data_IF_806182840754
#
_entry.id   IF_806182840754
#
_cell.length_a   1.000
_cell.length_b   1.000
_cell.length_c   1.000
_cell.angle_alpha   90.00
_cell.angle_beta   90.00
_cell.angle_gamma   90.00
#
_symmetry.space_group_name_H-M   'P 1'
#
loop_
_entity.id
_entity.type
_entity.pdbx_description
1 polymer ?
#
# COMPACT_ATOMS: atom_id res chain seq x y z
N UNK A 1 -6.30 -17.63 3.49
CA UNK A 1 -7.43 -17.47 2.70
C UNK A 1 -8.52 -18.15 4.20
N UNK A 2 -9.50 -16.79 4.65
CA UNK A 2 -10.58 -17.34 5.56
C UNK A 2 -11.63 -16.13 4.78
N UNK A 3 -12.99 -16.98 4.89
CA UNK A 3 -14.12 -16.24 4.66
C UNK A 3 -14.48 -15.69 3.43
N UNK A 4 -13.49 -16.21 2.39
CA UNK A 4 -13.17 -16.03 0.82
C UNK A 4 -12.66 -14.32 0.87
N UNK A 5 -11.37 -14.39 2.20
CA UNK A 5 -10.58 -12.91 2.01
C UNK A 5 -9.32 -13.47 2.45
N UNK A 6 -8.43 -12.37 1.91
CA UNK A 6 -7.06 -12.75 1.93
C UNK A 6 -6.82 -12.37 3.36
N UNK A 7 -6.16 -12.71 4.45
CA UNK A 7 -5.73 -12.56 5.37
C UNK A 7 -4.45 -12.33 6.03
N UNK A 8 -3.67 -11.57 6.22
CA UNK A 8 -2.22 -11.14 6.65
C UNK A 8 -1.62 -11.17 8.11
N UNK A 9 -1.76 -12.17 8.70
CA UNK A 9 -1.70 -11.91 10.29
C UNK A 9 -0.18 -11.62 10.91
N UNK A 10 -0.19 -10.72 11.29
CA UNK A 10 1.16 -10.87 12.81
C UNK A 10 1.21 -11.26 14.14
N UNK A 11 1.62 -12.16 14.45
CA UNK A 11 2.12 -12.82 15.56
C UNK A 11 3.50 -13.04 16.33
N UNK A 12 3.35 -12.44 18.01
CA UNK A 12 4.50 -12.14 18.14
C UNK A 12 5.66 -11.10 17.35
N UNK A 13 6.84 -11.87 16.82
CA UNK A 13 7.53 -11.63 16.03
C UNK A 13 7.80 -12.12 14.55
N UNK A 14 6.55 -12.61 14.24
CA UNK A 14 6.26 -13.14 13.11
C UNK A 14 4.57 -12.37 11.86
N UNK A 15 5.85 -12.54 10.79
CA UNK A 15 4.54 -11.42 10.17
C UNK A 15 4.50 -12.02 8.57
N UNK A 16 3.70 -11.66 7.64
CA UNK A 16 3.64 -12.02 6.42
C UNK A 16 3.17 -11.36 5.38
N UNK A 17 3.84 -11.24 3.97
CA UNK A 17 3.94 -10.46 3.00
C UNK A 17 3.22 -11.48 1.74
N UNK A 18 2.93 -11.19 0.33
CA UNK A 18 2.59 -11.76 -0.80
C UNK A 18 2.88 -10.87 -1.71
N UNK A 19 3.04 -11.28 -2.89
CA UNK A 19 3.00 -10.70 -4.24
C UNK A 19 2.35 -11.36 -5.12
N UNK A 20 1.63 -10.70 -6.60
CA UNK A 20 1.06 -11.03 -7.49
C UNK A 20 1.99 -11.69 -8.42
N UNK A 21 1.92 -12.53 -9.58
CA UNK A 21 2.98 -13.05 -10.61
C UNK A 21 2.41 -12.14 -11.88
N UNK A 22 1.37 -11.55 -11.87
CA UNK A 22 1.23 -10.84 -12.90
C UNK A 22 1.45 -9.35 -12.62
N UNK A 23 2.23 -8.42 -13.71
CA UNK A 23 2.87 -7.44 -13.84
C UNK A 23 2.23 -6.31 -14.84
N UNK A 24 2.23 -5.37 -14.95
CA UNK A 24 1.86 -4.49 -16.26
C UNK A 24 2.33 -3.15 -15.82
N UNK A 25 2.94 -2.13 -17.36
CA UNK A 25 3.04 -0.90 -17.17
C UNK A 25 1.73 -0.27 -17.38
N UNK A 26 0.99 0.97 -16.69
CA UNK A 26 -0.16 1.61 -16.23
C UNK A 26 -1.15 0.74 -15.79
N UNK A 27 -2.61 1.23 -16.20
CA UNK A 27 -3.54 0.40 -15.78
C UNK A 27 -4.84 1.45 -14.52
N UNK A 28 -5.24 0.10 -14.25
CA UNK A 28 -5.80 0.83 -12.96
C UNK A 28 -5.91 -0.60 -11.90
N UNK A 29 -5.65 -0.24 -10.86
CA UNK A 29 -5.97 -1.44 -9.53
C UNK A 29 -6.40 -1.21 -8.51
N UNK A 30 -7.33 -1.38 -8.16
CA UNK A 30 -8.37 -1.26 -6.92
C UNK A 30 -8.47 -2.78 -5.75
N UNK A 31 -8.71 -2.39 -4.55
CA UNK A 31 -8.77 -3.53 -3.94
C UNK A 31 -10.14 -3.21 -2.69
N UNK A 32 -10.38 -3.75 -2.25
CA UNK A 32 -11.02 -3.27 -0.95
C UNK A 32 -10.19 -4.06 0.47
N UNK A 33 -9.77 -3.59 1.52
CA UNK A 33 -8.95 -3.75 2.60
C UNK A 33 -9.42 -2.86 3.72
N UNK A 34 -9.11 -3.53 4.86
CA UNK A 34 -8.85 -3.04 6.49
C UNK A 34 -7.63 -3.48 6.83
N UNK A 35 -7.30 -2.98 8.02
CA UNK A 35 -6.51 -3.48 8.92
C UNK A 35 -6.36 -2.97 9.90
N UNK A 36 -6.16 -4.21 11.34
CA UNK A 36 -6.39 -3.81 12.76
C UNK A 36 -5.78 -3.11 13.48
N UNK A 37 -6.36 -2.25 14.23
CA UNK A 37 -5.84 -1.23 14.77
C UNK A 37 -4.80 -2.41 15.62
N UNK A 38 -3.58 -1.58 16.18
CA UNK A 38 -2.50 -1.98 16.84
C UNK A 38 -1.10 -1.28 16.80
N UNK A 39 -0.40 -0.91 17.92
CA UNK A 39 0.96 -0.60 18.03
C UNK A 39 1.67 -1.41 16.94
N UNK A 40 3.15 -1.35 16.73
CA UNK A 40 4.04 -2.39 16.24
C UNK A 40 4.15 -2.89 14.52
N UNK A 41 2.89 -2.75 14.05
CA UNK A 41 2.17 -2.66 12.76
C UNK A 41 1.68 -2.19 11.54
N UNK A 42 2.09 -1.90 10.94
CA UNK A 42 2.12 -0.98 9.80
C UNK A 42 1.52 -2.13 8.26
N UNK A 43 0.04 -1.76 7.66
CA UNK A 43 -0.10 -2.42 6.55
C UNK A 43 -0.08 -1.67 5.48
N UNK A 44 1.11 -2.19 4.04
CA UNK A 44 1.34 -1.44 2.96
C UNK A 44 0.65 -2.62 2.18
N UNK A 45 0.40 -1.91 0.78
CA UNK A 45 0.11 -2.46 -0.19
C UNK A 45 0.38 -1.35 -1.46
N UNK A 46 0.92 -2.29 -2.40
CA UNK A 46 1.78 -1.33 -3.43
C UNK A 46 1.79 -2.10 -4.70
N UNK A 47 2.47 -1.06 -5.18
CA UNK A 47 3.05 -1.82 -6.90
C UNK A 47 4.91 -1.70 -6.67
N UNK A 48 5.18 -3.33 -6.76
CA UNK A 48 6.69 -3.37 -6.45
C UNK A 48 7.25 -3.01 -8.34
N UNK A 49 8.67 -2.95 -8.44
CA UNK A 49 8.91 -3.08 -9.70
C UNK A 49 9.35 -4.78 -10.10
N UNK A 50 9.11 -5.37 -11.09
CA UNK A 50 9.51 -5.99 -11.72
C UNK A 50 11.56 -6.77 -12.11
N UNK A 51 11.98 -5.29 -11.90
CA UNK A 51 13.62 -5.34 -11.59
C UNK A 51 14.12 -5.68 -10.01
N UNK A 52 12.93 -5.51 -9.21
CA UNK A 52 13.52 -5.67 -8.29
C UNK A 52 14.46 -4.22 -7.56
N UNK A 53 14.74 -3.65 -8.21
CA UNK A 53 15.48 -2.13 -7.90
C UNK A 53 14.28 -0.77 -7.90
N UNK A 54 14.26 -0.24 -6.85
CA UNK A 54 13.27 0.75 -6.92
C UNK A 54 13.61 2.15 -7.01
N UNK A 55 15.05 2.21 -6.43
CA UNK A 55 15.84 3.34 -6.77
C UNK A 55 16.03 3.70 -8.58
N UNK A 56 15.69 2.93 -9.26
CA UNK A 56 15.44 2.57 -10.94
C UNK A 56 14.37 3.02 -10.82
N UNK A 57 13.50 2.32 -10.66
CA UNK A 57 12.04 1.81 -11.48
C UNK A 57 10.97 1.99 -10.73
N UNK A 58 10.98 2.71 -9.85
CA UNK A 58 10.04 3.17 -8.78
C UNK A 58 9.44 2.52 -7.89
N UNK A 59 8.41 2.77 -7.15
CA UNK A 59 7.40 2.16 -6.06
C UNK A 59 6.09 3.20 -5.96
N UNK A 60 5.04 2.27 -5.70
CA UNK A 60 3.69 2.99 -5.95
C UNK A 60 3.09 2.64 -4.57
N UNK A 61 2.92 2.97 -3.86
CA UNK A 61 2.05 3.08 -2.11
C UNK A 61 0.32 3.31 -2.77
N UNK A 62 -0.54 2.28 -2.83
CA UNK A 62 -1.54 2.47 -2.94
C UNK A 62 -2.42 2.63 -1.66
N UNK A 63 -1.60 2.16 -0.62
CA UNK A 63 -2.02 2.36 1.14
C UNK A 63 -1.03 1.94 1.77
N UNK A 64 -0.54 2.76 2.45
CA UNK A 64 0.53 2.64 3.56
C UNK A 64 -0.12 3.28 4.87
N UNK A 65 -1.15 2.43 6.23
CA UNK A 65 -1.35 2.42 7.11
C UNK A 65 -0.78 1.96 7.92
N UNK A 66 0.49 3.09 8.86
CA UNK A 66 1.59 2.33 9.75
C UNK A 66 1.11 2.88 11.19
N UNK A 67 0.55 3.61 11.22
CA UNK A 67 -0.16 4.34 13.14
C UNK A 67 -1.25 3.16 13.86
N UNK A 68 -0.61 2.89 14.82
CA UNK A 68 -1.49 2.47 15.49
C UNK A 68 -2.83 1.95 15.88
N UNK A 69 -3.41 3.65 15.46
CA UNK A 69 -4.71 4.10 15.34
C UNK A 69 -5.69 3.76 14.25
N UNK A 70 -5.08 3.58 13.28
CA UNK A 70 -5.14 3.66 11.66
C UNK A 70 -5.98 4.85 11.25
N UNK A 71 -5.79 5.96 11.88
CA UNK A 71 -6.14 6.99 11.54
C UNK A 71 -5.55 7.61 10.24
N UNK A 72 -5.00 7.12 9.45
CA UNK A 72 -4.82 7.95 8.34
C UNK A 72 -3.91 6.92 7.45
N UNK A 73 -3.79 6.87 6.17
CA UNK A 73 -3.50 6.17 4.82
C UNK A 73 -2.26 7.16 4.37
N UNK A 74 -1.83 6.79 3.47
CA UNK A 74 -0.39 7.56 3.30
C UNK A 74 -0.49 6.77 1.43
N UNK A 75 -0.31 7.44 0.54
CA UNK A 75 -0.19 7.46 -1.23
C UNK A 75 1.16 8.11 -1.35
N UNK A 76 2.18 6.85 -1.68
CA UNK A 76 3.46 7.69 -1.81
C UNK A 76 4.22 6.96 -3.20
N UNK A 77 4.80 8.05 -3.89
CA UNK A 77 5.76 7.41 -5.26
C UNK A 77 6.72 7.48 -4.59
N UNK A 78 7.92 7.16 -4.68
CA UNK A 78 9.22 6.77 -4.26
C UNK A 78 9.62 6.57 -6.53
N UNK A 79 10.65 8.06 -6.10
CA UNK A 79 11.18 8.05 -7.61
C UNK A 79 12.90 8.17 -7.65
N UNK A 80 13.34 8.73 -8.12
CA UNK A 80 14.75 8.54 -8.19
C UNK A 80 15.48 7.86 -7.67
N UNK A 81 16.81 7.86 -8.07
CA UNK A 81 18.31 7.38 -7.22
C UNK A 81 18.57 7.77 -5.98
N UNK A 82 18.07 8.78 -5.42
CA UNK A 82 17.96 9.32 -4.66
C UNK A 82 16.44 9.15 -3.13
N UNK A 83 15.85 7.93 -3.84
CA UNK A 83 14.19 7.64 -3.36
C UNK A 83 13.86 8.92 -2.83
N UNK A 84 13.21 9.67 -3.48
CA UNK A 84 12.49 11.22 -3.27
C UNK A 84 11.35 10.56 -2.90
N UNK A 85 9.99 11.54 -2.47
CA UNK A 85 8.95 11.17 -2.23
C UNK A 85 8.07 12.19 -2.91
N UNK A 86 6.91 11.94 -3.83
CA UNK A 86 6.14 12.29 -4.06
C UNK A 86 4.15 12.02 -3.63
N UNK A 87 3.46 12.67 -3.42
CA UNK A 87 2.59 11.61 -2.49
C UNK A 87 1.06 12.63 -1.74
N UNK A 88 0.13 11.83 -1.11
CA UNK A 88 -1.02 12.61 -0.25
C UNK A 88 -0.42 11.95 0.85
N UNK A 89 -1.36 12.26 2.44
CA UNK A 89 -1.71 11.55 2.81
C UNK A 89 -3.43 11.42 3.29
N UNK A 90 -4.45 11.19 3.32
CA UNK A 90 -5.44 11.11 3.71
C UNK A 90 -6.17 10.44 5.51
N UNK A 91 -6.95 10.98 6.08
CA UNK A 91 -7.62 10.85 7.13
C UNK A 91 -8.68 10.19 7.16
N UNK A 92 -9.01 9.36 8.16
CA UNK A 92 -10.20 8.37 7.59
C UNK A 92 -9.87 7.40 9.54
N UNK A 93 -11.08 6.13 9.24
CA UNK A 93 -10.63 4.92 9.99
C UNK A 93 -10.33 3.81 9.30
N UNK A 94 -9.44 3.80 9.35
CA UNK A 94 -8.75 2.06 7.98
C UNK A 94 -8.56 1.02 8.90
N UNK A 95 -9.52 0.96 10.24
CA UNK A 95 -9.79 -0.48 10.32
C UNK A 95 -11.06 -0.92 10.06
N UNK A 96 -12.12 0.33 9.58
CA UNK A 96 -13.22 -0.29 8.25
C UNK A 96 -12.48 0.07 7.12
N UNK A 97 -13.49 -1.12 6.47
CA UNK A 97 -13.66 -1.46 4.93
C UNK A 97 -13.57 -0.02 3.72
N UNK A 98 -12.43 -0.09 3.36
CA UNK A 98 -12.48 0.95 2.14
C UNK A 98 -11.92 0.28 0.91
N UNK A 99 -12.51 1.19 -0.21
CA UNK A 99 -12.01 0.90 -1.30
C UNK A 99 -10.94 1.19 -2.04
N UNK A 100 -9.56 1.29 -2.36
CA UNK A 100 -8.76 1.87 -2.84
C UNK A 100 -8.23 1.42 -4.20
N UNK A 101 -8.33 2.87 -5.06
CA UNK A 101 -8.08 2.56 -6.74
C UNK A 101 -7.05 3.48 -6.72
N UNK A 102 -6.35 3.21 -7.29
CA UNK A 102 -5.19 4.19 -8.38
C UNK A 102 -5.13 3.91 -10.11
N UNK A 103 -5.52 5.04 -10.87
CA UNK A 103 -5.41 4.85 -12.09
C UNK A 103 -4.14 5.26 -12.19
N UNK A 104 -3.27 4.56 -12.96
CA UNK A 104 -1.56 5.04 -13.32
C UNK A 104 -1.50 4.85 -14.92
N UNK A 105 -1.35 5.95 -15.32
CA UNK A 105 -1.46 6.31 -16.63
C UNK A 105 -0.12 6.85 -17.55
N UNK A 106 0.41 6.72 -18.47
CA UNK A 106 1.82 7.63 -19.30
C UNK A 106 1.97 9.17 -18.14
N UNK A 107 0.92 9.87 -18.28
CA UNK A 107 0.66 11.43 -18.23
C UNK A 107 0.25 11.55 -16.85
N UNK A 108 -0.38 10.88 -15.88
CA UNK A 108 -1.04 10.82 -14.98
C UNK A 108 -0.62 9.26 -13.79
N UNK A 109 -1.09 9.98 -12.25
CA UNK A 109 -1.66 8.74 -11.60
C UNK A 109 -2.64 9.95 -10.51
N UNK A 110 -3.31 9.15 -10.04
CA UNK A 110 -4.70 9.77 -9.61
C UNK A 110 -5.07 8.16 -8.38
N UNK A 111 -4.94 8.70 -7.06
CA UNK A 111 -5.85 7.87 -5.86
C UNK A 111 -7.35 7.94 -5.71
N UNK A 112 -7.92 7.05 -5.32
CA UNK A 112 -8.93 7.44 -5.07
C UNK A 112 -9.24 6.45 -4.00
N UNK A 113 -10.02 6.68 -2.37
CA UNK A 113 -10.55 6.47 -1.68
C UNK A 113 -12.34 6.30 -1.90
N UNK A 114 -12.61 5.19 -1.39
CA UNK A 114 -14.59 4.88 -1.67
C UNK A 114 -15.20 5.85 -2.85
N UNK A 115 -14.17 5.77 -3.95
CA UNK A 115 -14.60 6.38 -5.21
C UNK A 115 -14.19 7.67 -4.90
N UNK A 116 -13.70 8.24 -4.26
CA UNK A 116 -13.42 9.58 -3.84
C UNK A 116 -11.91 9.68 -4.61
N UNK A 117 -12.02 10.70 -5.08
CA UNK A 117 -10.37 11.48 -5.59
C UNK A 117 -10.03 12.04 -4.30
N UNK A 118 -8.22 11.50 -4.01
CA UNK A 118 -7.87 12.05 -3.01
C UNK A 118 -6.23 12.68 -3.17
N UNK A 119 -5.51 12.21 -4.33
CA UNK A 119 -4.42 12.88 -4.71
C UNK A 119 -4.23 12.89 -6.30
N UNK A 120 -3.91 13.78 -7.06
CA UNK A 120 -3.42 13.85 -8.66
C UNK A 120 -2.21 14.45 -8.53
N UNK A 121 -1.24 13.69 -9.42
CA UNK A 121 -0.15 14.29 -10.13
C UNK A 121 0.11 13.75 -11.74
N UNK A 122 0.61 14.48 -12.10
CA UNK A 122 0.83 14.97 -13.67
C UNK A 122 2.20 15.41 -14.27
N UNK A 123 2.90 15.12 -13.10
CA UNK A 123 4.44 15.36 -13.32
C UNK A 123 5.28 14.32 -13.40
N UNK A 124 5.79 13.66 -15.05
CA UNK A 124 6.52 13.23 -15.71
C UNK A 124 7.35 12.81 -15.02
N UNK A 125 7.93 13.47 -14.10
CA UNK A 125 9.57 13.01 -13.66
C UNK A 125 8.75 12.33 -12.13
N UNK A 126 7.87 12.02 -11.86
CA UNK A 126 7.82 11.38 -10.82
C UNK A 126 7.07 10.01 -11.28
N UNK A 127 6.35 9.60 -12.46
CA UNK A 127 5.39 8.88 -12.98
C UNK A 127 6.61 7.74 -13.42
N UNK A 128 6.71 6.50 -12.90
CA UNK A 128 7.10 5.36 -13.37
C UNK A 128 6.70 4.70 -14.16
N UNK A 129 7.66 4.61 -15.23
CA UNK A 129 7.56 3.90 -16.58
C UNK A 129 7.81 2.47 -16.71
N UNK A 130 8.53 1.75 -15.85
CA UNK A 130 8.51 0.23 -15.51
C UNK A 130 7.55 -0.57 -15.37
N UNK A 131 7.97 -1.92 -15.84
CA UNK A 131 6.76 -2.96 -15.16
C UNK A 131 6.75 -3.21 -13.64
N UNK A 132 5.08 -3.51 -13.04
CA UNK A 132 5.16 -3.01 -11.56
C UNK A 132 4.46 -4.34 -11.31
N UNK A 133 4.21 -5.32 -10.78
CA UNK A 133 3.40 -5.84 -9.88
C UNK A 133 2.73 -5.64 -8.22
N UNK A 134 1.36 -5.95 -8.11
CA UNK A 134 0.89 -6.14 -6.95
C UNK A 134 1.67 -6.59 -5.44
N UNK A 135 2.23 -5.94 -4.51
CA UNK A 135 2.71 -6.48 -3.29
C UNK A 135 1.76 -6.10 -1.97
N UNK A 136 1.53 -6.85 -0.90
CA UNK A 136 0.86 -6.55 0.40
C UNK A 136 1.36 -7.14 1.31
N UNK A 137 1.90 -6.39 2.23
CA UNK A 137 2.94 -6.38 3.70
C UNK A 137 1.92 -6.25 4.81
N UNK A 138 2.17 -6.93 5.77
CA UNK A 138 2.22 -6.31 7.15
C UNK A 138 3.22 -6.37 7.78
N UNK A 139 3.82 -4.90 7.56
CA UNK A 139 4.94 -4.75 8.22
C UNK A 139 5.19 -4.41 9.89
N UNK A 140 6.79 -4.84 10.75
CA UNK A 140 6.93 -4.97 11.88
C UNK A 140 7.46 -3.72 12.06
N UNK A 141 7.12 -2.92 12.83
CA UNK A 141 8.26 -1.93 13.53
C UNK A 141 8.91 -2.40 14.24
N UNK A 142 10.08 -1.57 15.43
CA UNK A 142 10.60 -0.08 14.83
C UNK A 142 10.79 0.13 13.41
N UNK A 143 10.55 1.01 12.52
CA UNK A 143 10.75 2.07 11.63
C UNK A 143 10.42 3.68 12.34
N UNK A 144 11.80 4.16 12.33
CA UNK A 144 11.97 5.70 12.88
C UNK A 144 10.80 6.48 12.56
N UNK A 145 10.01 7.36 13.27
CA UNK A 145 8.57 8.29 13.11
C UNK A 145 7.62 7.05 11.83
N UNK A 146 7.95 6.12 11.43
CA UNK A 146 6.86 5.37 10.82
C UNK A 146 6.16 4.10 11.12
N UNK A 147 6.48 3.42 11.63
CA UNK A 147 5.63 1.91 12.41
C UNK A 147 6.13 2.19 13.86
N UNK A 148 5.70 2.60 15.74
CA UNK A 148 6.34 2.61 16.51
C UNK A 148 7.18 1.35 16.67
N UNK A 149 7.63 0.75 17.39
CA UNK A 149 8.23 0.16 18.60
C UNK A 149 6.73 -0.78 19.31
N UNK A 150 6.86 -2.28 19.28
CA UNK A 150 5.93 -3.14 19.88
C UNK A 150 6.05 -2.92 21.11
N UNK A 151 5.06 -2.01 22.19
CA UNK A 151 5.48 -2.43 23.41
C UNK A 151 3.97 -3.51 24.27
N UNK A 152 3.97 -3.53 25.60
CA UNK A 152 3.01 -3.96 26.21
C UNK A 152 1.22 -3.79 25.65
N UNK A 153 1.11 -2.67 25.02
CA UNK A 153 -0.33 -2.30 24.76
C UNK A 153 -0.30 -3.08 22.98
N UNK A 154 0.89 -3.85 21.98
CA UNK A 154 0.48 -4.52 21.22
C UNK A 154 -0.43 -5.59 21.44
N UNK A 155 -1.44 -5.96 20.14
CA UNK A 155 -2.38 -6.93 20.06
C UNK A 155 -1.51 -8.18 19.79
N UNK A 156 -2.17 -9.20 20.59
CA UNK A 156 -1.66 -11.00 20.25
C UNK A 156 -1.37 -10.90 18.55
N UNK A 157 -2.68 -10.42 18.05
CA UNK A 157 -2.81 -10.37 16.79
C UNK A 157 -3.10 -9.23 16.16
N UNK A 158 -2.33 -8.54 14.69
CA UNK A 158 -3.02 -7.58 14.23
C UNK A 158 -3.11 -8.21 12.73
N UNK A 159 -3.85 -7.49 12.08
CA UNK A 159 -4.34 -8.32 10.49
C UNK A 159 -4.75 -7.31 9.49
N UNK A 160 -3.82 -7.27 8.34
CA UNK A 160 -4.33 -6.91 7.16
C UNK A 160 -5.33 -7.56 6.45
N UNK A 161 -6.90 -7.00 6.30
CA UNK A 161 -7.38 -7.78 5.05
C UNK A 161 -8.11 -7.56 3.88
N UNK A 162 -7.89 -8.42 2.77
CA UNK A 162 -8.26 -8.08 1.91
C UNK A 162 -9.39 -8.59 1.13
N UNK A 163 -10.46 -8.21 0.88
CA UNK A 163 -11.69 -8.75 0.31
C UNK A 163 -11.06 -9.60 -0.82
N UNK A 164 -11.30 -8.55 -1.64
CA UNK A 164 -11.12 -8.16 -3.27
C UNK A 164 -9.92 -7.40 -3.86
N UNK A 165 -9.26 -8.40 -4.79
CA UNK A 165 -8.34 -7.29 -5.82
C UNK A 165 -8.81 -7.27 -7.68
N UNK A 166 -8.90 -6.49 -7.99
CA UNK A 166 -9.24 -5.93 -9.47
C UNK A 166 -8.00 -5.45 -10.00
N UNK A 167 -7.59 -5.83 -10.98
CA UNK A 167 -6.61 -5.21 -11.95
C UNK A 167 -7.03 -5.08 -13.40
N UNK A 168 -6.90 -3.87 -13.99
CA UNK A 168 -7.54 -3.13 -15.44
C UNK A 168 -6.45 -3.00 -16.21
N UNK A 169 -5.98 -3.75 -17.43
CA UNK A 169 -4.89 -3.15 -17.76
C UNK A 169 -5.63 -2.27 -19.16
N UNK A 170 -4.81 -1.26 -19.28
CA UNK A 170 -5.06 0.06 -20.01
C UNK A 170 -5.02 -0.45 -21.38
N UNK A 171 -6.15 -0.13 -22.06
CA UNK A 171 -6.95 -0.69 -23.67
C UNK A 171 -5.79 0.50 -24.32
#
# INVERSE_FOLDING_TARGET
MEDGKLRITARGNVSGGMNHERSQTYGRWEFRARTDKGRGRGSAILLWPDSLDKEADGELDMMEVPREDRAQAHFVIHYSAQNKLAGNKVGGDFSQWHTFAMDWLPDRITWYVDGVKQFETTDRNVIPTSRMHLAMQLDMGPHEEWILAADETTPAEVSLEVDWVRVYARR
#
